data_IF_387519725248
#
_entry.id   IF_387519725248
#
_cell.length_a   1.000
_cell.length_b   1.000
_cell.length_c   1.000
_cell.angle_alpha   90.00
_cell.angle_beta   90.00
_cell.angle_gamma   90.00
#
_symmetry.space_group_name_H-M   'P 1'
#
loop_
_entity.id
_entity.type
_entity.pdbx_description
1 polymer ?
#
# COMPACT_ATOMS: atom_id res chain seq x y z
N UNK A 1 -16.34 11.02 22.04
CA UNK A 1 -15.74 9.90 22.30
C UNK A 1 -14.72 9.58 21.14
N UNK A 2 -14.75 9.77 19.90
CA UNK A 2 -13.58 10.19 18.94
C UNK A 2 -12.95 10.73 18.62
N UNK A 3 -13.25 12.05 19.41
CA UNK A 3 -12.51 13.49 19.66
C UNK A 3 -11.29 13.54 20.76
N UNK A 4 -11.99 12.58 21.71
CA UNK A 4 -10.90 12.29 22.79
C UNK A 4 -9.93 11.41 22.28
N UNK A 5 -9.74 10.40 21.31
CA UNK A 5 -9.19 9.14 21.01
C UNK A 5 -8.25 10.22 19.69
N UNK A 6 -8.89 10.95 18.96
CA UNK A 6 -8.00 11.83 17.90
C UNK A 6 -6.92 12.52 19.13
N UNK A 7 -7.41 13.45 19.66
CA UNK A 7 -6.86 14.35 20.78
C UNK A 7 -5.15 13.48 21.23
N UNK A 8 -5.94 12.47 21.79
CA UNK A 8 -5.23 11.34 22.63
C UNK A 8 -3.70 11.15 21.77
N UNK A 9 -4.07 10.71 20.77
CA UNK A 9 -3.16 10.10 19.45
C UNK A 9 -2.13 11.14 19.18
N UNK A 10 -2.98 12.20 19.03
CA UNK A 10 -2.10 13.19 18.36
C UNK A 10 -1.30 14.21 18.94
N UNK A 11 -1.50 14.12 20.53
CA UNK A 11 -0.33 14.59 21.33
C UNK A 11 0.78 13.00 21.94
N UNK A 12 0.42 12.37 21.43
CA UNK A 12 1.30 11.06 21.42
C UNK A 12 2.22 11.20 20.30
N UNK A 13 1.81 11.49 19.11
CA UNK A 13 2.60 11.90 17.65
C UNK A 13 3.80 12.80 17.96
N UNK A 14 3.15 14.16 18.90
CA UNK A 14 3.79 15.21 19.13
C UNK A 14 4.85 15.14 19.93
N UNK A 15 4.40 14.49 20.80
CA UNK A 15 5.51 14.01 21.65
C UNK A 15 6.77 13.43 21.61
N UNK A 16 6.40 12.21 20.71
CA UNK A 16 7.43 11.31 19.90
C UNK A 16 8.21 12.03 18.72
N UNK A 17 7.31 12.76 18.05
CA UNK A 17 8.19 13.80 17.04
C UNK A 17 9.24 14.27 17.98
N UNK A 18 8.98 15.37 19.28
CA UNK A 18 9.62 16.25 20.04
C UNK A 18 11.18 15.15 20.39
N UNK A 19 10.36 14.38 21.03
CA UNK A 19 11.72 13.31 21.56
C UNK A 19 12.80 12.81 20.43
N UNK A 20 12.26 12.78 18.72
CA UNK A 20 13.01 12.12 18.32
C UNK A 20 13.55 13.33 17.39
N UNK A 21 13.29 14.59 17.42
CA UNK A 21 14.09 16.00 17.47
C UNK A 21 15.10 16.08 18.07
N UNK A 22 15.05 16.12 19.22
CA UNK A 22 16.00 16.06 20.62
C UNK A 22 17.09 15.13 20.11
N UNK A 23 17.04 13.73 19.89
CA UNK A 23 17.96 13.15 19.71
C UNK A 23 18.64 13.24 18.00
N UNK A 24 17.76 13.44 16.67
CA UNK A 24 18.50 14.33 16.12
C UNK A 24 19.14 15.16 16.10
N UNK A 25 18.89 16.56 17.03
CA UNK A 25 19.71 17.66 17.10
C UNK A 25 21.29 17.54 17.94
N UNK A 26 20.53 16.51 19.11
CA UNK A 26 22.13 16.67 19.80
C UNK A 26 23.05 15.40 20.12
N UNK A 27 22.79 14.23 18.94
CA UNK A 27 23.62 12.97 18.97
C UNK A 27 23.96 13.00 17.56
N UNK A 28 23.30 13.88 16.43
CA UNK A 28 23.90 14.12 15.29
C UNK A 28 24.56 15.21 14.32
N UNK A 29 25.27 15.09 14.08
CA UNK A 29 26.28 16.23 13.06
C UNK A 29 25.22 16.44 11.60
N UNK A 30 25.13 17.89 11.23
CA UNK A 30 24.45 18.68 10.30
C UNK A 30 24.63 17.39 9.02
N UNK A 31 26.06 16.86 8.48
CA UNK A 31 25.98 15.70 7.41
C UNK A 31 25.07 14.76 8.02
N UNK A 32 24.95 13.70 8.96
CA UNK A 32 24.24 12.91 9.22
C UNK A 32 22.18 12.71 9.10
N UNK A 33 22.38 13.80 9.51
CA UNK A 33 20.74 14.40 9.67
C UNK A 33 20.70 14.67 7.30
N UNK A 34 21.68 15.34 7.17
CA UNK A 34 21.43 15.50 5.41
C UNK A 34 21.43 14.52 5.38
N UNK A 35 21.82 13.23 5.41
CA UNK A 35 21.89 12.02 4.89
C UNK A 35 20.39 11.14 5.12
N UNK A 36 19.79 11.20 6.21
CA UNK A 36 18.69 11.02 7.04
C UNK A 36 17.52 11.47 6.12
N UNK A 37 17.85 12.95 5.67
CA UNK A 37 16.76 13.64 4.89
C UNK A 37 16.59 12.69 3.62
N UNK A 38 18.14 12.98 2.99
CA UNK A 38 18.11 12.25 1.43
C UNK A 38 17.66 11.15 1.23
N UNK A 39 17.82 10.39 2.02
CA UNK A 39 17.08 8.78 2.81
C UNK A 39 16.09 9.11 2.53
N UNK A 40 15.23 9.85 3.49
CA UNK A 40 14.05 9.17 3.43
C UNK A 40 13.11 9.91 2.09
N UNK A 41 13.81 11.42 1.49
CA UNK A 41 13.37 11.92 0.47
C UNK A 41 13.06 10.74 -0.80
N UNK A 42 14.69 9.94 -0.95
CA UNK A 42 14.68 8.75 -1.93
C UNK A 42 13.75 7.97 -1.34
N UNK A 43 13.27 7.72 -0.50
CA UNK A 43 12.02 6.59 -0.31
C UNK A 43 10.71 7.16 -0.71
N UNK A 44 10.25 8.09 -0.37
CA UNK A 44 9.33 8.87 -0.99
C UNK A 44 9.17 9.26 -2.23
N UNK A 45 9.93 10.09 -2.85
CA UNK A 45 9.90 9.70 -3.77
C UNK A 45 10.24 8.69 -5.10
N UNK A 46 10.64 7.69 -4.75
CA UNK A 46 10.67 6.27 -5.20
C UNK A 46 9.22 5.51 -4.86
N UNK A 47 8.44 5.78 -3.83
CA UNK A 47 7.54 4.97 -3.42
C UNK A 47 6.22 5.59 -4.31
N UNK A 48 6.95 7.10 -4.40
CA UNK A 48 5.52 8.10 -5.50
C UNK A 48 5.75 8.03 -6.77
N UNK A 49 6.87 7.66 -7.17
CA UNK A 49 6.86 7.42 -8.84
C UNK A 49 6.74 5.57 -8.97
N UNK A 50 7.10 5.09 -8.25
CA UNK A 50 6.63 3.57 -8.10
C UNK A 50 4.54 3.43 -8.09
N UNK A 51 4.00 4.12 -7.41
CA UNK A 51 2.87 4.44 -7.55
C UNK A 51 1.92 4.94 -8.45
N UNK A 52 2.45 5.60 -9.02
CA UNK A 52 2.10 6.47 -9.97
C UNK A 52 2.26 5.78 -11.39
N UNK A 53 3.55 4.97 -11.53
CA UNK A 53 3.92 4.05 -12.77
C UNK A 53 2.68 2.78 -12.29
N UNK A 54 2.25 2.54 -10.92
CA UNK A 54 1.36 1.22 -10.92
C UNK A 54 -0.03 1.33 -10.78
N UNK A 55 -0.62 2.47 -10.77
CA UNK A 55 -1.93 3.06 -11.01
C UNK A 55 -1.90 3.29 -12.45
N UNK A 56 -0.88 3.77 -13.12
CA UNK A 56 -0.77 3.77 -14.97
C UNK A 56 -1.12 2.66 -15.69
N UNK A 57 -0.25 1.48 -15.18
CA UNK A 57 -0.24 0.07 -15.37
C UNK A 57 -1.69 -0.31 -15.16
N UNK A 58 -2.10 -0.30 -13.86
CA UNK A 58 -3.68 -0.80 -13.17
C UNK A 58 -4.68 -0.20 -14.28
N UNK A 59 -4.84 1.03 -14.69
CA UNK A 59 -5.69 1.43 -15.98
C UNK A 59 -5.61 1.10 -16.94
N UNK A 60 -4.07 0.71 -17.38
CA UNK A 60 -4.12 -0.21 -18.72
C UNK A 60 -4.95 -1.24 -18.39
N UNK A 61 -4.33 -1.70 -17.55
CA UNK A 61 -4.85 -3.36 -17.57
C UNK A 61 -6.70 -3.14 -17.78
N UNK A 62 -7.32 -2.60 -16.82
CA UNK A 62 -8.90 -2.25 -16.51
C UNK A 62 -9.13 -2.33 -18.67
N UNK A 63 -8.70 -1.26 -18.57
CA UNK A 63 -9.09 -1.17 -20.32
C UNK A 63 -9.08 -1.89 -21.12
N UNK A 64 -7.82 -2.99 -21.21
CA UNK A 64 -7.68 -3.87 -21.73
C UNK A 64 -8.40 -5.57 -21.55
N UNK A 65 -9.24 -5.49 -19.78
CA UNK A 65 -9.68 -6.41 -19.49
C UNK A 65 -11.46 -6.20 -19.87
N UNK A 66 -11.59 -4.91 -20.05
CA UNK A 66 -13.05 -4.27 -20.63
C UNK A 66 -13.15 -4.84 -21.97
N UNK A 67 -12.24 -4.53 -22.58
CA UNK A 67 -12.13 -5.05 -23.92
C UNK A 67 -12.23 -6.17 -24.62
N UNK A 68 -11.33 -7.26 -23.68
CA UNK A 68 -11.67 -8.70 -23.53
C UNK A 68 -12.54 -9.45 -23.42
N UNK A 69 -13.71 -8.94 -22.16
CA UNK A 69 -14.65 -9.22 -22.09
C UNK A 69 -15.91 -8.64 -22.86
N UNK A 70 -15.52 -7.57 -23.39
CA UNK A 70 -16.76 -7.25 -24.43
C UNK A 70 -16.70 -8.30 -25.79
N UNK A 71 -15.64 -8.36 -26.56
CA UNK A 71 -15.06 -9.53 -27.40
C UNK A 71 -15.20 -10.44 -27.16
N UNK A 72 -15.00 -11.20 -25.79
CA UNK A 72 -15.62 -12.80 -25.48
C UNK A 72 -17.39 -12.66 -25.76
N UNK A 73 -18.17 -11.45 -24.98
CA UNK A 73 -19.74 -11.84 -25.22
C UNK A 73 -19.99 -11.56 -26.44
N UNK A 74 -19.24 -11.00 -27.75
CA UNK A 74 -19.46 -10.77 -28.65
C UNK A 74 -19.30 -12.05 -29.59
N UNK A 75 -18.67 -12.54 -29.37
CA UNK A 75 -18.39 -14.01 -29.85
C UNK A 75 -19.18 -14.96 -29.48
N UNK A 76 -19.58 -14.97 -27.99
CA UNK A 76 -21.22 -16.11 -28.03
C UNK A 76 -22.01 -15.59 -27.79
N UNK A 77 -22.72 -14.21 -28.27
CA UNK A 77 -23.42 -13.89 -28.53
C UNK A 77 -23.88 -14.14 -30.07
N UNK A 78 -22.76 -13.93 -31.07
CA UNK A 78 -23.11 -13.94 -32.11
C UNK A 78 -22.92 -15.87 -32.86
N UNK A 79 -22.61 -16.45 -31.96
CA UNK A 79 -22.53 -17.91 -32.40
C UNK A 79 -23.87 -18.54 -32.50
N UNK A 80 -24.41 -19.85 -32.99
CA UNK A 80 -25.27 -19.99 -33.07
C UNK A 80 -25.46 -21.44 -31.48
N UNK A 81 -26.17 -21.56 -30.66
CA UNK A 81 -26.66 -21.64 -29.91
C UNK A 81 -27.54 -22.80 -30.07
N UNK A 82 -27.22 -24.14 -29.52
CA UNK A 82 -27.46 -25.29 -29.08
C UNK A 82 -29.28 -24.78 -27.96
N UNK A 83 -30.47 -24.88 -28.29
CA UNK A 83 -31.87 -24.44 -27.76
C UNK A 83 -32.18 -25.68 -26.84
N UNK A 84 -31.82 -26.93 -27.64
CA UNK A 84 -32.53 -28.51 -26.75
C UNK A 84 -31.42 -29.11 -27.31
N UNK A 85 -31.53 -30.28 -26.10
CA UNK A 85 -30.68 -31.68 -25.75
C UNK A 85 -31.73 -32.76 -26.12
N UNK A 86 -31.55 -33.92 -26.74
CA UNK A 86 -32.01 -34.66 -27.13
C UNK A 86 -31.59 -35.75 -26.29
N UNK A 87 -32.13 -36.51 -24.96
CA UNK A 87 -31.82 -37.33 -24.48
C UNK A 87 -32.16 -39.06 -25.22
N UNK A 88 -31.42 -40.09 -25.10
CA UNK A 88 -31.51 -41.32 -25.25
C UNK A 88 -32.89 -42.13 -25.73
N UNK A 89 -33.65 -41.50 -24.10
CA UNK A 89 -35.10 -41.96 -23.83
C UNK A 89 -36.20 -40.92 -25.22
N UNK A 90 -35.32 -40.30 -25.76
CA UNK A 90 -36.41 -39.60 -26.35
C UNK A 90 -36.59 -38.38 -25.95
N UNK A 91 -36.65 -37.89 -24.48
CA UNK A 91 -36.73 -36.46 -23.61
C UNK A 91 -36.10 -35.81 -24.48
N UNK A 92 -36.69 -34.34 -24.08
CA UNK A 92 -36.21 -33.08 -24.79
C UNK A 92 -36.55 -31.93 -23.78
N UNK A 93 -35.15 -31.79 -23.46
CA UNK A 93 -34.82 -30.24 -22.24
C UNK A 93 -34.21 -29.24 -23.34
N UNK A 94 -34.59 -28.08 -22.71
CA UNK A 94 -34.43 -26.36 -23.30
C UNK A 94 -33.03 -26.03 -22.22
N UNK A 95 -32.34 -25.91 -23.18
CA UNK A 95 -30.74 -25.33 -22.92
C UNK A 95 -31.27 -23.80 -22.15
N UNK A 96 -30.87 -23.60 -21.36
CA UNK A 96 -31.37 -22.19 -20.55
C UNK A 96 -30.35 -21.22 -21.35
N UNK A 97 -30.38 -20.13 -21.84
CA UNK A 97 -29.58 -19.09 -22.67
C UNK A 97 -29.18 -17.95 -20.99
N UNK A 98 -27.90 -18.69 -21.16
CA UNK A 98 -26.55 -17.70 -20.06
C UNK A 98 -26.45 -16.57 -20.64
N UNK A 99 -26.53 -16.18 -21.57
CA UNK A 99 -26.29 -14.83 -22.31
C UNK A 99 -26.03 -13.21 -21.60
N UNK A 100 -27.53 -13.45 -20.76
CA UNK A 100 -28.02 -12.20 -19.96
C UNK A 100 -27.00 -12.19 -18.63
N UNK A 101 -26.50 -13.38 -18.41
CA UNK A 101 -25.66 -13.33 -16.73
C UNK A 101 -24.63 -13.21 -17.67
N UNK A 102 -23.86 -13.35 -18.63
CA UNK A 102 -22.71 -12.76 -19.03
C UNK A 102 -22.35 -11.45 -19.68
N UNK A 103 -23.37 -10.90 -20.07
CA UNK A 103 -23.65 -9.53 -19.87
C UNK A 103 -22.45 -8.56 -19.18
N UNK A 104 -21.43 -8.30 -20.28
CA UNK A 104 -21.11 -6.95 -19.48
C UNK A 104 -21.70 -5.38 -18.74
N UNK A 105 -21.58 -5.59 -17.11
CA UNK A 105 -22.46 -4.53 -16.49
C UNK A 105 -21.72 -3.44 -16.45
N UNK A 106 -22.21 -2.38 -15.60
CA UNK A 106 -21.79 -0.78 -15.02
C UNK A 106 -21.09 -1.31 -13.88
N UNK A 107 -21.82 -1.95 -13.00
CA UNK A 107 -20.92 -2.18 -11.84
C UNK A 107 -19.49 -2.99 -11.82
N UNK A 108 -19.53 -4.08 -12.73
CA UNK A 108 -18.59 -4.66 -13.11
C UNK A 108 -17.62 -4.28 -13.66
N UNK A 109 -17.69 -2.99 -14.50
CA UNK A 109 -16.40 -1.81 -14.90
C UNK A 109 -16.62 -1.39 -14.22
N UNK A 110 -17.13 -0.55 -13.66
CA UNK A 110 -16.51 0.72 -12.07
C UNK A 110 -15.57 -0.46 -10.95
N UNK A 111 -15.92 -1.87 -10.58
CA UNK A 111 -14.94 -2.86 -9.91
C UNK A 111 -13.48 -3.08 -10.96
N UNK A 112 -13.71 -3.13 -12.15
CA UNK A 112 -12.71 -3.53 -12.48
C UNK A 112 -11.43 -2.67 -12.63
N UNK A 113 -11.72 -1.13 -12.89
CA UNK A 113 -11.15 0.13 -12.74
C UNK A 113 -10.80 0.57 -11.66
N UNK A 114 -11.83 0.40 -10.55
CA UNK A 114 -11.33 0.20 -9.02
C UNK A 114 -10.05 -0.93 -8.09
N UNK A 115 -10.30 -2.08 -8.31
CA UNK A 115 -9.12 -3.14 -8.38
C UNK A 115 -8.12 -2.68 -9.26
N UNK A 116 -8.12 -2.76 -10.30
CA UNK A 116 -7.10 -2.66 -10.64
C UNK A 116 -6.15 -1.47 -10.65
N UNK A 117 -6.85 -0.48 -10.46
CA UNK A 117 -6.02 0.78 -10.43
C UNK A 117 -5.74 0.33 -8.85
N UNK A 118 -6.30 -0.40 -7.46
CA UNK A 118 -5.34 -0.31 -6.45
C UNK A 118 -5.01 -1.17 -6.37
N UNK A 119 -4.86 -2.05 -6.81
CA UNK A 119 -4.25 -3.41 -7.43
C UNK A 119 -2.45 -2.99 -8.21
N UNK A 120 -2.56 -2.00 -8.91
CA UNK A 120 -1.58 -1.25 -9.39
C UNK A 120 -0.96 -0.22 -8.58
N UNK A 121 -1.89 0.52 -7.55
CA UNK A 121 -1.49 1.17 -6.83
C UNK A 121 -0.54 0.55 -5.31
N UNK A 122 -0.97 -0.31 -5.26
CA UNK A 122 -0.14 -1.15 -3.87
C UNK A 122 0.82 -1.91 -4.49
N UNK A 123 0.96 -2.37 -5.87
CA UNK A 123 2.35 -3.34 -6.38
C UNK A 123 3.11 -2.39 -6.98
N UNK A 124 3.01 -1.18 -7.07
CA UNK A 124 3.45 -0.08 -7.90
C UNK A 124 4.37 0.51 -6.51
N UNK A 125 3.75 0.95 -5.78
CA UNK A 125 3.81 1.72 -4.28
C UNK A 125 5.14 0.84 -3.54
N UNK A 126 4.91 -0.61 -3.14
CA UNK A 126 5.58 -1.48 -2.82
C UNK A 126 7.15 -1.79 -3.44
N UNK A 127 6.90 -1.77 -4.41
CA UNK A 127 8.14 -2.02 -5.31
C UNK A 127 8.81 -0.71 -5.44
N UNK A 128 8.09 0.78 -5.34
CA UNK A 128 9.14 2.10 -5.46
C UNK A 128 9.54 2.16 -3.72
N UNK A 129 8.90 1.62 -2.69
CA UNK A 129 9.33 1.68 -1.58
C UNK A 129 10.21 0.91 -1.47
N UNK A 130 10.76 0.10 -1.96
CA UNK A 130 11.90 -1.63 -1.91
C UNK A 130 12.82 -0.61 -2.51
N UNK A 131 12.87 -0.37 -3.69
CA UNK A 131 13.54 0.06 -4.62
C UNK A 131 14.28 1.72 -3.63
N UNK A 132 13.01 2.58 -3.18
CA UNK A 132 13.71 3.97 -2.48
C UNK A 132 14.37 3.47 -1.05
N UNK A 133 13.94 2.02 -0.22
CA UNK A 133 14.42 1.73 0.93
C UNK A 133 16.33 1.00 0.55
N UNK A 134 16.79 0.34 -0.85
CA UNK A 134 17.37 0.01 -1.33
C UNK A 134 18.43 1.32 -1.79
N UNK A 135 17.90 2.02 -2.00
CA UNK A 135 18.84 3.37 -2.15
C UNK A 135 19.09 4.36 -0.83
N UNK A 136 18.07 4.71 -0.32
CA UNK A 136 18.22 5.37 1.28
C UNK A 136 19.20 4.51 1.93
N UNK A 137 19.53 3.19 1.93
CA UNK A 137 20.22 2.34 2.83
C UNK A 137 21.40 2.30 2.45
N UNK A 138 21.94 2.53 0.91
CA UNK A 138 23.17 2.67 0.36
C UNK A 138 23.82 4.30 0.49
N UNK A 139 22.85 4.98 0.78
CA UNK A 139 23.19 6.59 0.98
C UNK A 139 23.36 6.56 2.31
N UNK A 140 22.81 5.83 3.76
CA UNK A 140 23.06 5.64 4.91
C UNK A 140 24.53 4.58 5.13
N UNK A 141 24.72 3.42 4.12
CA UNK A 141 26.14 2.95 4.53
C UNK A 141 27.20 3.18 3.73
N UNK A 142 27.23 4.09 3.01
CA UNK A 142 28.52 4.66 2.40
C UNK A 142 29.44 5.09 3.00
N UNK A 143 28.92 5.58 4.37
CA UNK A 143 30.12 6.26 5.52
C UNK A 143 29.73 5.42 6.97
N UNK A 144 30.91 4.80 7.08
CA UNK A 144 30.85 3.80 8.14
C UNK A 144 30.78 4.03 9.77
N UNK A 145 31.52 5.82 9.53
CA UNK A 145 31.30 6.57 10.96
C UNK A 145 29.81 7.42 10.84
N UNK A 146 29.25 7.97 9.98
CA UNK A 146 27.94 8.49 10.38
C UNK A 146 27.24 7.05 10.73
N UNK A 147 27.06 6.04 9.75
CA UNK A 147 25.93 5.19 9.86
C UNK A 147 26.13 4.65 11.49
N UNK A 148 27.41 4.34 12.45
CA UNK A 148 27.42 4.05 13.62
C UNK A 148 26.89 5.21 14.37
N UNK A 149 26.88 7.01 14.46
CA UNK A 149 26.55 7.38 14.87
C UNK A 149 25.18 7.38 14.80
N UNK A 150 24.58 7.17 13.34
CA UNK A 150 23.03 7.04 13.31
C UNK A 150 22.63 6.05 14.18
N UNK A 151 23.14 5.28 13.98
CA UNK A 151 22.45 3.49 15.10
C UNK A 151 22.79 3.70 16.22
N UNK A 152 23.41 4.55 16.79
CA UNK A 152 23.82 4.77 18.47
C UNK A 152 22.84 5.62 18.87
N UNK A 153 22.48 6.87 17.71
CA UNK A 153 21.49 7.97 18.10
C UNK A 153 19.94 7.15 18.40
N UNK A 154 19.38 6.67 16.85
CA UNK A 154 17.95 5.67 16.79
C UNK A 154 17.99 4.63 17.74
N UNK A 155 19.03 3.75 18.56
CA UNK A 155 19.22 2.92 20.24
C UNK A 155 19.09 3.82 20.95
N UNK A 156 19.67 5.23 21.15
CA UNK A 156 18.89 5.72 22.59
C UNK A 156 17.84 6.17 22.57
N UNK A 157 17.33 6.98 21.20
CA UNK A 157 15.97 7.30 21.15
C UNK A 157 14.95 6.22 21.28
N UNK A 158 14.96 4.61 20.85
CA UNK A 158 14.40 3.58 20.84
C UNK A 158 14.47 3.26 22.61
N UNK A 159 15.43 3.22 23.30
CA UNK A 159 15.32 3.27 24.69
C UNK A 159 13.91 4.29 25.61
N UNK A 160 14.69 5.76 25.11
CA UNK A 160 13.84 6.73 25.52
C UNK A 160 12.36 6.48 25.36
N UNK A 161 12.18 6.38 23.98
CA UNK A 161 10.70 5.97 23.61
C UNK A 161 9.81 4.69 24.86
N UNK A 162 10.55 3.78 24.60
CA UNK A 162 10.35 2.33 26.01
C UNK A 162 10.28 2.67 27.05
N UNK A 163 11.32 3.58 27.93
CA UNK A 163 10.86 4.59 29.69
C UNK A 163 10.10 5.17 29.51
N UNK A 164 9.71 5.87 28.81
CA UNK A 164 7.99 6.57 28.40
C UNK A 164 7.29 5.75 28.26
N UNK A 165 7.11 4.85 27.81
CA UNK A 165 6.13 3.81 27.39
C UNK A 165 5.99 3.20 29.08
N UNK A 166 6.71 2.35 30.07
CA UNK A 166 7.21 2.27 30.94
C UNK A 166 6.06 3.05 32.19
N UNK A 167 6.92 4.01 32.19
CA UNK A 167 6.68 4.74 33.05
C UNK A 167 5.00 5.17 33.07
N UNK A 168 4.27 5.53 31.68
CA UNK A 168 3.26 5.67 31.16
C UNK A 168 1.95 4.58 31.66
N UNK A 169 2.83 2.96 31.93
CA UNK A 169 2.03 1.97 31.78
C UNK A 169 1.63 2.09 33.77
N UNK A 170 3.23 2.90 34.38
CA UNK A 170 3.11 2.73 35.58
C UNK A 170 2.06 3.69 36.38
N UNK A 171 2.13 4.60 34.98
CA UNK A 171 0.95 5.62 35.92
C UNK A 171 -0.67 5.23 35.46
N UNK A 172 -0.96 4.07 35.02
CA UNK A 172 -2.48 3.87 34.69
C UNK A 172 -2.99 4.26 33.42
N UNK A 173 -1.71 4.94 32.40
CA UNK A 173 -2.25 5.00 30.84
C UNK A 173 -1.63 3.67 30.38
N UNK A 174 -3.14 2.99 30.00
CA UNK A 174 -3.06 1.80 29.33
C UNK A 174 -2.75 1.41 27.80
N UNK A 175 -2.63 2.76 26.96
CA UNK A 175 -3.54 3.03 25.36
C UNK A 175 -1.75 3.09 24.66
N UNK A 176 -0.41 2.91 25.30
CA UNK A 176 1.06 2.99 25.09
C UNK A 176 1.13 1.68 24.35
N UNK A 177 -0.09 1.36 23.25
CA UNK A 177 0.31 0.33 22.14
C UNK A 177 1.30 0.26 21.48
N UNK A 178 1.93 -0.76 21.20
CA UNK A 178 3.43 -1.32 20.40
C UNK A 178 2.74 -0.99 18.74
N UNK A 179 3.71 -0.65 18.04
CA UNK A 179 4.06 -0.69 16.84
C UNK A 179 2.51 -0.96 15.91
#
# INVERSE_FOLDING_TARGET
MSESFAILRQRRSDELAKLADEHLQHDLQPGDRDKLNAAASSISLWTTVGSAVGVSLGLLTAIRLRGSRKAFFSAIRAQQKPTKVVFEDGRTESIPDLTPLLKPTTLGDVATYFFASVGGLLLGGELGFAGGVAKGTRTITSDPESKKRIETAFGRFRADVLRKEADAWEKGVHDYALI
#
